data_IF_310061931169
#
_entry.id   IF_310061931169
#
_cell.length_a   1.000
_cell.length_b   1.000
_cell.length_c   1.000
_cell.angle_alpha   90.00
_cell.angle_beta   90.00
_cell.angle_gamma   90.00
#
_symmetry.space_group_name_H-M   'P 1'
#
loop_
_entity.id
_entity.type
_entity.pdbx_description
1 polymer ?
#
# COMPACT_ATOMS: atom_id res chain seq x y z
N UNK A 1 -43.91 25.83 -42.13
CA UNK A 1 -43.06 25.69 -43.49
C UNK A 1 -42.28 26.69 -43.75
N UNK A 2 -41.38 26.70 -44.88
CA UNK A 2 -40.79 27.39 -46.19
C UNK A 2 -39.78 27.89 -45.08
N UNK A 3 -38.40 27.28 -45.09
CA UNK A 3 -37.11 27.96 -45.48
C UNK A 3 -36.69 29.30 -45.83
N UNK A 4 -35.50 30.04 -45.70
CA UNK A 4 -34.75 30.82 -46.37
C UNK A 4 -33.41 30.71 -45.90
N UNK A 5 -32.15 30.08 -46.51
CA UNK A 5 -30.99 29.98 -46.67
C UNK A 5 -30.38 31.25 -46.70
N UNK A 6 -29.20 32.08 -46.27
CA UNK A 6 -28.30 32.49 -46.34
C UNK A 6 -26.69 32.36 -46.33
N UNK A 7 -25.93 33.17 -47.67
CA UNK A 7 -24.90 32.59 -48.39
C UNK A 7 -23.96 33.10 -46.81
N UNK A 8 -22.19 32.32 -46.96
CA UNK A 8 -21.42 32.96 -46.71
C UNK A 8 -20.53 33.46 -47.41
N UNK A 9 -19.90 34.54 -47.63
CA UNK A 9 -19.20 34.96 -48.73
C UNK A 9 -17.56 34.43 -48.22
N UNK A 10 -16.58 34.14 -49.17
CA UNK A 10 -14.89 33.54 -49.72
C UNK A 10 -14.02 34.58 -48.96
N UNK A 11 -13.34 34.72 -48.08
CA UNK A 11 -12.30 35.36 -48.05
C UNK A 11 -10.93 34.29 -48.44
N UNK A 12 -9.88 34.70 -49.18
CA UNK A 12 -9.29 33.75 -49.79
C UNK A 12 -7.87 34.92 -49.20
N UNK A 13 -6.81 34.32 -48.61
CA UNK A 13 -5.71 34.41 -48.35
C UNK A 13 -4.32 33.53 -48.38
N UNK A 14 -3.48 33.34 -49.05
CA UNK A 14 -2.70 32.42 -49.28
C UNK A 14 -1.79 32.68 -48.26
N UNK A 15 -1.05 31.37 -47.54
CA UNK A 15 0.35 31.47 -46.94
C UNK A 15 0.91 30.22 -47.61
N UNK A 16 2.38 30.40 -47.80
CA UNK A 16 3.49 29.67 -48.67
C UNK A 16 3.74 28.48 -47.79
N UNK A 17 3.83 26.90 -48.86
CA UNK A 17 4.76 25.50 -48.08
C UNK A 17 5.65 26.11 -47.91
N UNK A 18 6.27 25.51 -46.46
CA UNK A 18 7.64 24.80 -46.62
C UNK A 18 8.04 23.60 -45.65
N UNK A 19 8.78 22.53 -46.09
CA UNK A 19 9.14 21.81 -45.34
C UNK A 19 9.27 21.36 -44.46
N UNK A 20 9.38 19.63 -44.44
CA UNK A 20 9.77 18.76 -43.47
C UNK A 20 10.83 18.99 -42.25
N UNK A 21 10.11 18.41 -41.01
CA UNK A 21 10.75 17.82 -40.05
C UNK A 21 10.01 17.00 -39.23
N UNK A 22 10.73 15.89 -38.71
CA UNK A 22 10.28 14.37 -38.25
C UNK A 22 9.89 14.87 -37.04
N UNK A 23 8.79 13.78 -36.72
CA UNK A 23 8.41 13.32 -35.28
C UNK A 23 9.75 12.47 -34.60
N UNK A 24 10.54 13.59 -33.81
CA UNK A 24 11.08 12.94 -32.47
C UNK A 24 9.74 12.40 -31.27
N UNK A 25 9.97 11.19 -31.37
CA UNK A 25 8.92 11.02 -30.05
C UNK A 25 10.07 10.96 -29.39
N UNK A 26 9.69 11.33 -28.11
CA UNK A 26 10.40 11.69 -26.99
C UNK A 26 9.77 9.73 -26.29
N UNK A 27 11.22 9.23 -25.91
CA UNK A 27 10.97 7.84 -25.32
C UNK A 27 11.70 8.55 -24.29
N UNK A 28 11.09 8.27 -23.06
CA UNK A 28 11.53 8.08 -21.52
C UNK A 28 10.33 8.04 -20.17
N UNK A 29 9.80 7.30 -19.87
CA UNK A 29 9.95 6.82 -18.56
C UNK A 29 8.72 5.40 -18.32
N UNK A 30 9.31 4.74 -18.54
CA UNK A 30 8.46 3.50 -17.63
C UNK A 30 9.91 2.88 -17.10
N UNK A 31 10.08 3.14 -15.85
CA UNK A 31 11.26 1.74 -14.88
C UNK A 31 10.25 0.35 -14.92
N UNK A 32 9.79 -0.20 -15.71
CA UNK A 32 9.07 -1.66 -15.04
C UNK A 32 9.79 -2.45 -14.46
N UNK A 33 9.08 -2.74 -13.13
CA UNK A 33 9.76 -3.60 -12.39
C UNK A 33 8.67 -4.67 -13.07
N UNK A 34 10.03 -6.09 -13.24
CA UNK A 34 9.23 -7.23 -13.81
C UNK A 34 9.08 -8.14 -12.79
N UNK A 35 7.97 -9.06 -12.31
CA UNK A 35 7.84 -10.14 -11.68
C UNK A 35 8.48 -11.19 -12.07
N UNK A 36 9.77 -11.25 -11.06
CA UNK A 36 10.24 -12.90 -11.44
C UNK A 36 9.62 -14.00 -10.47
N UNK A 37 9.74 -14.90 -11.65
CA UNK A 37 8.75 -16.09 -11.23
C UNK A 37 9.54 -17.45 -10.90
N UNK A 38 10.17 -17.88 -9.60
CA UNK A 38 10.12 -19.26 -9.05
C UNK A 38 10.77 -19.27 -7.98
N UNK A 39 10.28 -19.97 -6.81
CA UNK A 39 10.42 -19.44 -5.32
C UNK A 39 11.86 -20.09 -5.52
N UNK A 40 13.17 -20.31 -4.81
CA UNK A 40 14.09 -20.34 -4.19
C UNK A 40 14.11 -19.76 -2.68
N UNK A 41 14.72 -21.03 -1.69
CA UNK A 41 14.88 -20.79 -0.39
C UNK A 41 16.09 -19.62 -0.49
N UNK A 42 15.72 -18.63 0.52
CA UNK A 42 16.61 -17.50 0.96
C UNK A 42 18.03 -18.07 1.26
N UNK A 43 18.80 -17.89 0.07
CA UNK A 43 20.36 -17.72 0.25
C UNK A 43 20.77 -16.08 1.06
N UNK A 44 21.06 -16.34 2.14
CA UNK A 44 21.73 -14.95 2.73
C UNK A 44 23.02 -14.73 2.82
N UNK A 45 23.10 -14.10 0.85
CA UNK A 45 24.00 -13.11 1.20
C UNK A 45 24.12 -12.09 -0.71
N UNK A 46 23.22 -11.04 0.22
CA UNK A 46 23.59 -9.62 -0.12
C UNK A 46 23.15 -8.96 0.43
N UNK A 47 24.17 -8.36 1.43
CA UNK A 47 23.63 -7.81 2.54
C UNK A 47 23.23 -6.03 2.57
N UNK A 48 22.12 -5.76 2.92
CA UNK A 48 21.15 -4.56 3.02
C UNK A 48 22.31 -3.16 2.23
N UNK A 49 22.17 -2.92 1.34
CA UNK A 49 23.14 -1.11 1.37
C UNK A 49 22.95 -0.58 2.01
N UNK A 50 21.74 -0.21 2.79
CA UNK A 50 21.53 0.78 3.71
C UNK A 50 22.47 0.19 5.45
N UNK A 51 23.18 0.91 5.63
CA UNK A 51 23.94 1.18 6.62
C UNK A 51 23.50 0.92 8.39
N UNK A 52 22.02 0.74 8.05
CA UNK A 52 21.40 0.68 9.83
C UNK A 52 20.25 -0.45 9.46
N UNK A 53 20.43 -1.06 10.65
CA UNK A 53 19.20 -2.31 10.79
C UNK A 53 17.80 -2.21 10.90
N UNK A 54 16.67 -2.50 10.39
CA UNK A 54 15.59 -2.39 9.69
C UNK A 54 14.75 -2.71 11.77
N UNK A 55 14.01 -1.90 12.51
CA UNK A 55 13.57 -1.67 13.29
C UNK A 55 11.80 -2.60 13.26
N UNK A 56 11.76 -3.19 11.88
CA UNK A 56 10.51 -3.71 11.72
C UNK A 56 10.61 -4.85 10.62
N UNK A 57 9.21 -5.76 10.52
CA UNK A 57 9.74 -6.20 9.03
C UNK A 57 8.35 -6.06 8.46
N UNK A 58 7.60 -6.08 7.59
CA UNK A 58 6.67 -5.69 7.01
C UNK A 58 6.22 -6.69 5.74
N UNK A 59 4.70 -7.39 5.39
CA UNK A 59 4.54 -8.03 4.27
C UNK A 59 3.31 -7.35 4.08
N UNK A 60 3.25 -6.97 3.17
CA UNK A 60 2.39 -6.34 2.51
C UNK A 60 1.29 -7.36 0.78
N UNK A 61 0.24 -8.08 0.94
CA UNK A 61 -0.32 -8.67 -0.17
C UNK A 61 -1.35 -7.68 -1.01
N UNK A 62 -0.57 -6.90 -2.03
CA UNK A 62 -1.59 -5.97 -3.37
C UNK A 62 -2.21 -6.89 -3.72
N UNK A 63 -3.71 -6.39 -3.62
CA UNK A 63 -4.67 -6.60 -4.27
C UNK A 63 -5.72 -5.83 -5.48
N UNK A 64 -5.95 -6.53 -6.79
CA UNK A 64 -6.51 -5.53 -7.83
C UNK A 64 -8.00 -6.21 -7.46
N UNK A 65 -8.92 -5.44 -6.96
CA UNK A 65 -9.98 -5.85 -6.37
C UNK A 65 -10.93 -5.44 -8.28
N UNK A 66 -11.93 -5.91 -8.47
CA UNK A 66 -12.86 -5.93 -9.60
C UNK A 66 -13.15 -4.55 -9.33
N UNK A 67 -13.25 -4.42 -10.45
CA UNK A 67 -13.77 -2.26 -11.22
C UNK A 67 -15.35 -3.19 -11.31
N UNK A 68 -16.64 -3.43 -10.09
CA UNK A 68 -17.78 -3.97 -10.45
C UNK A 68 -18.49 -4.17 -9.14
N UNK A 69 -20.29 -3.54 -8.98
CA UNK A 69 -20.78 -3.42 -7.89
C UNK A 69 -20.33 -4.85 -7.19
N UNK A 70 -20.23 -4.13 -5.68
CA UNK A 70 -20.31 -5.12 -4.48
C UNK A 70 -18.81 -5.75 -4.33
N UNK A 71 -18.49 -5.64 -5.87
CA UNK A 71 -16.45 -6.51 -5.05
C UNK A 71 -16.25 -6.07 -4.51
N UNK A 72 -15.60 -4.82 -3.62
CA UNK A 72 -14.87 -4.39 -2.48
C UNK A 72 -15.84 -4.49 -1.04
N UNK A 73 -17.12 -4.83 -1.28
CA UNK A 73 -18.22 -4.78 -0.10
C UNK A 73 -17.85 -6.41 0.18
N UNK A 74 -17.58 -6.74 -0.82
CA UNK A 74 -17.76 -8.38 -0.56
C UNK A 74 -16.41 -9.38 -0.79
N UNK A 75 -14.90 -8.26 -1.20
CA UNK A 75 -13.69 -8.87 -0.38
C UNK A 75 -13.60 -8.29 0.28
N UNK A 76 -14.22 -6.98 1.32
CA UNK A 76 -13.79 -6.50 2.68
C UNK A 76 -14.38 -7.89 3.50
N UNK A 77 -15.73 -8.38 3.29
CA UNK A 77 -16.72 -9.20 4.16
C UNK A 77 -15.72 -10.59 4.35
N UNK A 78 -14.95 -11.05 2.92
CA UNK A 78 -14.15 -12.35 3.17
C UNK A 78 -13.07 -12.10 3.90
N UNK A 79 -12.69 -10.87 4.24
CA UNK A 79 -11.29 -10.40 5.44
C UNK A 79 -11.69 -10.81 6.72
N UNK A 80 -13.53 -9.98 6.85
CA UNK A 80 -13.83 -9.64 8.14
C UNK A 80 -14.06 -11.35 8.83
N UNK A 81 -15.05 -12.31 7.69
CA UNK A 81 -15.21 -13.63 7.86
C UNK A 81 -14.17 -14.31 8.20
N UNK A 82 -12.77 -13.97 7.89
CA UNK A 82 -11.06 -15.21 7.80
C UNK A 82 -11.51 -15.56 9.13
N UNK A 83 -10.86 -16.97 9.39
CA UNK A 83 -10.46 -17.38 10.67
C UNK A 83 -8.67 -17.16 10.69
N UNK A 84 -8.85 -16.36 11.84
CA UNK A 84 -7.46 -15.41 12.32
C UNK A 84 -6.83 -15.76 13.70
N UNK A 85 -6.21 -15.76 13.59
CA UNK A 85 -5.43 -15.41 15.10
C UNK A 85 -3.89 -15.16 15.15
N UNK A 86 -3.63 -14.04 14.26
CA UNK A 86 -2.95 -12.77 13.94
C UNK A 86 -2.48 -12.57 14.74
N UNK A 87 -3.46 -12.06 15.59
CA UNK A 87 -2.70 -11.38 16.98
C UNK A 87 -2.37 -12.03 18.39
N UNK A 88 -2.16 -13.50 18.38
CA UNK A 88 -1.63 -14.18 19.37
C UNK A 88 0.00 -14.68 18.93
N UNK A 89 0.01 -13.88 17.51
CA UNK A 89 1.65 -14.35 16.97
C UNK A 89 2.57 -13.87 17.69
N UNK A 90 3.75 -14.64 17.94
CA UNK A 90 4.96 -14.02 18.86
C UNK A 90 5.45 -13.21 17.66
N UNK A 91 5.57 -11.97 18.20
CA UNK A 91 6.25 -10.60 17.24
C UNK A 91 5.15 -10.13 16.29
N UNK A 92 4.19 -10.69 16.70
CA UNK A 92 2.95 -9.41 15.63
C UNK A 92 2.73 -7.97 16.47
N UNK A 93 2.45 -7.32 15.51
CA UNK A 93 2.71 -5.71 15.64
C UNK A 93 1.40 -5.10 15.68
N UNK A 94 1.21 -5.04 14.23
CA UNK A 94 0.01 -4.02 13.73
C UNK A 94 -0.64 -5.00 12.96
N UNK A 95 -1.74 -4.74 12.41
CA UNK A 95 -2.49 -4.94 10.77
C UNK A 95 -3.30 -3.94 10.49
N UNK A 96 -3.50 -3.90 9.03
CA UNK A 96 -5.08 -3.65 8.35
C UNK A 96 -5.10 -3.92 7.01
N UNK A 97 -6.45 -3.79 6.58
CA UNK A 97 -6.33 -3.71 5.61
C UNK A 97 -7.04 -2.30 4.78
N UNK A 98 -6.20 -1.99 3.76
CA UNK A 98 -5.88 -0.87 3.12
C UNK A 98 -7.22 -1.13 1.87
N UNK A 99 -8.13 0.08 1.90
CA UNK A 99 -8.48 0.54 0.34
C UNK A 99 -7.70 1.52 -0.03
N UNK A 100 -7.27 1.96 -1.38
CA UNK A 100 -6.82 3.13 -1.48
C UNK A 100 -7.32 3.94 -2.55
N UNK A 101 -7.70 5.27 -2.10
CA UNK A 101 -8.87 6.54 -2.43
C UNK A 101 -7.80 7.61 -3.01
N UNK A 102 -8.77 8.55 -3.72
CA UNK A 102 -8.18 9.80 -4.36
C UNK A 102 -8.41 10.79 -2.82
N UNK A 103 -8.17 11.58 -2.34
CA UNK A 103 -8.93 12.41 -1.75
C UNK A 103 -9.74 13.70 -1.71
N UNK A 104 -10.14 13.66 -3.33
CA UNK A 104 -11.12 14.65 -3.60
C UNK A 104 -12.33 13.61 -3.48
N UNK A 105 -12.67 12.21 -3.03
CA UNK A 105 -13.45 11.36 -3.23
C UNK A 105 -13.88 10.49 -4.50
N UNK A 106 -13.26 11.05 -5.63
CA UNK A 106 -12.88 10.30 -7.39
C UNK A 106 -12.51 9.06 -6.93
N UNK A 107 -13.50 8.23 -7.78
CA UNK A 107 -12.58 6.68 -8.42
C UNK A 107 -11.48 6.78 -8.52
N UNK A 108 -10.39 5.90 -7.86
CA UNK A 108 -9.37 5.93 -8.95
C UNK A 108 -9.00 5.41 -10.56
N UNK A 109 -8.47 6.20 -11.30
CA UNK A 109 -8.24 5.75 -12.58
C UNK A 109 -8.08 4.32 -12.97
N UNK A 110 -7.62 3.96 -14.07
CA UNK A 110 -7.38 2.57 -14.65
C UNK A 110 -5.64 2.37 -14.13
N UNK A 111 -5.28 3.12 -14.29
CA UNK A 111 -3.81 3.83 -14.06
C UNK A 111 -2.93 3.48 -12.75
N UNK A 112 -4.11 4.11 -11.68
CA UNK A 112 -3.87 4.37 -10.63
C UNK A 112 -4.15 2.50 -9.97
N UNK A 113 -5.04 1.83 -10.50
CA UNK A 113 -5.90 0.45 -10.55
C UNK A 113 -4.49 -0.32 -11.40
N UNK A 114 -3.88 -0.34 -11.74
CA UNK A 114 -3.25 -0.81 -12.75
C UNK A 114 -2.20 -2.03 -11.72
N UNK A 115 -2.10 -1.77 -10.61
CA UNK A 115 -0.79 -2.39 -10.05
C UNK A 115 -1.93 -2.91 -9.06
N UNK A 116 -2.40 -1.93 -7.82
CA UNK A 116 -3.57 -2.55 -6.73
C UNK A 116 -4.51 -1.32 -6.22
N UNK A 117 -5.31 -2.17 -5.82
CA UNK A 117 -6.76 -1.34 -4.95
C UNK A 117 -7.23 -1.42 -3.67
N UNK A 118 -6.29 -2.32 -3.36
CA UNK A 118 -6.31 -2.86 -2.11
C UNK A 118 -4.90 -3.48 -1.18
N UNK A 119 -4.48 -3.53 -0.30
CA UNK A 119 -3.60 -4.02 0.27
C UNK A 119 -3.31 -4.21 1.28
N UNK A 120 -3.27 -5.47 1.93
CA UNK A 120 -3.12 -5.70 3.30
C UNK A 120 -1.49 -4.92 3.90
N UNK A 121 -1.81 -5.09 5.26
CA UNK A 121 -0.07 -5.12 5.70
C UNK A 121 -0.26 -5.18 6.83
N UNK A 122 0.85 -6.37 7.23
CA UNK A 122 1.26 -6.60 8.67
C UNK A 122 2.74 -5.88 9.20
N UNK A 123 2.79 -5.52 10.43
CA UNK A 123 4.31 -5.34 10.53
C UNK A 123 4.48 -6.26 11.87
N UNK A 124 5.79 -6.59 11.92
CA UNK A 124 6.04 -7.98 12.52
C UNK A 124 7.62 -7.00 13.26
N UNK A 125 7.96 -7.58 14.66
CA UNK A 125 8.98 -7.06 15.32
C UNK A 125 10.41 -7.44 14.66
N UNK A 126 10.40 -8.11 13.98
CA UNK A 126 11.84 -8.56 12.64
C UNK A 126 11.23 -9.78 11.87
N UNK A 127 12.11 -10.34 10.68
CA UNK A 127 11.65 -10.92 9.72
C UNK A 127 11.72 -12.43 10.78
N UNK A 128 12.75 -12.81 11.37
CA UNK A 128 12.56 -14.41 12.05
C UNK A 128 10.99 -14.59 12.48
N UNK A 129 10.38 -13.80 13.10
CA UNK A 129 9.20 -13.76 13.81
C UNK A 129 8.15 -14.28 12.84
N UNK A 130 8.09 -13.59 11.65
CA UNK A 130 7.10 -13.10 10.87
C UNK A 130 7.67 -14.60 10.17
N UNK A 131 8.64 -15.28 9.71
CA UNK A 131 8.61 -16.69 9.23
C UNK A 131 8.10 -17.73 10.17
N UNK A 132 8.64 -17.21 11.19
CA UNK A 132 7.80 -18.19 12.13
C UNK A 132 6.08 -18.72 11.88
N UNK A 133 5.92 -17.53 12.07
CA UNK A 133 4.01 -17.03 11.46
C UNK A 133 3.64 -17.73 9.74
N UNK A 134 4.68 -17.55 9.12
CA UNK A 134 3.92 -17.86 7.62
C UNK A 134 4.56 -19.20 7.47
N UNK A 135 5.28 -20.32 8.25
CA UNK A 135 5.64 -21.26 8.10
C UNK A 135 4.40 -22.25 8.96
N UNK A 136 3.74 -21.62 10.18
CA UNK A 136 3.16 -22.66 10.85
C UNK A 136 1.62 -22.69 10.91
N UNK A 137 0.59 -22.56 12.06
CA UNK A 137 -0.66 -23.47 11.23
C UNK A 137 -1.46 -21.87 11.23
N UNK A 138 -1.32 -21.02 11.94
CA UNK A 138 -2.21 -19.82 12.02
C UNK A 138 -1.97 -19.40 10.64
N UNK A 139 -1.31 -19.22 9.63
CA UNK A 139 -0.77 -19.03 8.34
C UNK A 139 -1.79 -19.92 7.35
N UNK A 140 -1.83 -21.18 7.85
CA UNK A 140 -2.41 -22.18 6.86
C UNK A 140 -3.79 -22.62 7.71
N UNK A 141 -4.71 -21.98 8.48
CA UNK A 141 -5.45 -22.02 8.71
C UNK A 141 -6.14 -20.49 7.87
N UNK A 142 -5.27 -19.45 8.08
CA UNK A 142 -6.05 -18.15 7.53
C UNK A 142 -5.99 -17.82 5.92
N UNK A 143 -5.27 -19.67 5.16
CA UNK A 143 -5.05 -19.04 3.80
C UNK A 143 -5.65 -20.89 3.34
N UNK A 144 -6.80 -21.57 4.04
CA UNK A 144 -7.77 -22.39 3.52
C UNK A 144 -7.35 -23.76 4.53
N UNK A 145 -6.60 -23.34 5.50
CA UNK A 145 -6.28 -24.81 6.27
C UNK A 145 -5.85 -25.57 5.92
N UNK A 146 -4.98 -25.67 5.02
CA UNK A 146 -4.04 -27.03 4.48
C UNK A 146 -4.96 -27.70 3.87
N UNK A 147 -5.93 -27.79 3.87
CA UNK A 147 -6.81 -28.85 2.69
C UNK A 147 -7.02 -28.60 1.37
N UNK A 148 -7.40 -29.34 0.61
CA UNK A 148 -7.40 -29.07 -0.87
C UNK A 148 -9.10 -28.03 -1.25
N UNK A 149 -10.02 -28.19 -0.69
CA UNK A 149 -11.31 -27.82 -0.52
C UNK A 149 -11.34 -26.54 -0.11
N UNK A 150 -10.42 -26.33 1.20
CA UNK A 150 -9.85 -24.49 1.61
C UNK A 150 -10.09 -23.95 0.76
N UNK A 151 -8.39 -24.48 -0.09
CA UNK A 151 -7.59 -23.44 -0.71
C UNK A 151 -8.54 -23.50 -2.10
N UNK A 152 -9.32 -24.64 -2.68
CA UNK A 152 -9.90 -24.07 -3.76
C UNK A 152 -11.08 -23.49 -3.70
N UNK A 153 -11.82 -22.87 -2.42
CA UNK A 153 -13.01 -22.17 -1.87
C UNK A 153 -12.25 -20.92 -1.99
N UNK A 154 -10.88 -20.64 -1.46
CA UNK A 154 -10.58 -19.40 -1.33
C UNK A 154 -10.00 -19.07 -3.18
N UNK A 155 -9.49 -19.90 -3.51
CA UNK A 155 -9.15 -19.74 -5.15
C UNK A 155 -10.56 -19.21 -6.05
N UNK A 156 -11.58 -19.93 -6.02
CA UNK A 156 -13.10 -19.24 -6.49
C UNK A 156 -13.22 -18.22 -6.36
N UNK A 157 -13.66 -17.92 -4.72
CA UNK A 157 -13.96 -16.87 -4.13
C UNK A 157 -13.18 -15.82 -4.48
N UNK A 158 -11.66 -15.92 -5.10
CA UNK A 158 -10.55 -14.80 -4.75
C UNK A 158 -10.96 -14.52 -6.90
N UNK A 159 -10.86 -15.57 -7.88
CA UNK A 159 -11.28 -15.16 -8.95
C UNK A 159 -12.37 -13.95 -9.23
N UNK A 160 -13.26 -14.17 -8.43
CA UNK A 160 -14.71 -13.53 -8.24
C UNK A 160 -14.53 -12.50 -7.82
N UNK A 161 -13.68 -12.08 -6.70
CA UNK A 161 -13.45 -10.33 -6.92
C UNK A 161 -12.22 -9.74 -6.71
N UNK A 162 -11.06 -10.57 -7.31
CA UNK A 162 -9.92 -10.31 -8.07
C UNK A 162 -9.61 -10.12 -9.55
N UNK A 163 -9.35 -8.96 -10.01
CA UNK A 163 -8.35 -9.11 -11.01
C UNK A 163 -6.93 -9.63 -11.14
N UNK A 164 -6.80 -11.02 -11.47
CA UNK A 164 -5.42 -11.51 -11.27
C UNK A 164 -5.07 -12.26 -10.03
N UNK A 165 -3.70 -12.64 -9.87
CA UNK A 165 -3.51 -12.84 -8.08
C UNK A 165 -2.87 -11.70 -7.23
N UNK A 166 -2.88 -12.14 -6.15
CA UNK A 166 -2.65 -10.88 -5.17
C UNK A 166 -0.93 -11.07 -5.74
N UNK A 167 -0.12 -9.94 -5.31
CA UNK A 167 1.28 -9.80 -5.07
C UNK A 167 2.12 -9.45 -3.93
N UNK A 168 2.40 -10.24 -3.09
CA UNK A 168 3.25 -9.93 -2.12
C UNK A 168 4.25 -9.14 -2.08
N UNK A 169 3.91 -8.17 -1.67
CA UNK A 169 5.65 -7.13 -1.00
C UNK A 169 6.18 -7.53 0.20
N UNK A 170 7.35 -8.11 0.31
CA UNK A 170 8.21 -8.03 1.40
C UNK A 170 8.79 -6.88 1.58
N UNK A 171 9.58 -6.54 2.91
CA UNK A 171 10.09 -5.01 2.98
C UNK A 171 10.67 -4.81 4.27
N UNK A 172 11.91 -4.58 4.89
CA UNK A 172 12.44 -4.10 6.07
C UNK A 172 11.71 -3.10 5.97
N UNK A 173 11.52 -2.59 7.52
CA UNK A 173 11.29 -1.15 7.88
C UNK A 173 11.84 -0.40 8.75
N UNK A 174 11.99 0.83 8.57
CA UNK A 174 13.00 1.37 9.53
C UNK A 174 12.50 3.04 10.28
N UNK A 175 13.19 3.46 11.19
CA UNK A 175 12.50 4.35 11.33
C UNK A 175 10.69 4.51 12.42
N UNK A 176 10.60 3.25 12.71
CA UNK A 176 8.99 2.70 13.24
C UNK A 176 9.02 3.34 14.36
N UNK A 177 7.94 4.39 14.20
CA UNK A 177 7.61 5.07 15.91
C UNK A 177 6.16 5.17 15.56
N UNK A 178 5.91 4.34 16.92
CA UNK A 178 4.16 4.54 16.98
C UNK A 178 3.93 5.35 18.82
N UNK A 179 2.69 5.46 19.04
CA UNK A 179 1.96 5.92 19.98
C UNK A 179 1.67 4.57 20.82
N UNK A 180 2.07 4.78 21.99
CA UNK A 180 1.60 3.51 22.86
C UNK A 180 -0.20 3.42 22.61
N UNK A 181 -0.92 2.06 22.67
CA UNK A 181 -2.04 1.48 22.70
C UNK A 181 -2.48 1.71 24.33
N UNK A 182 -3.99 2.12 24.71
CA UNK A 182 -3.99 1.68 25.62
C UNK A 182 -4.71 0.65 25.53
N UNK A 183 -5.17 -0.34 26.55
CA UNK A 183 -5.45 -1.35 26.78
C UNK A 183 -7.06 -1.03 26.20
N UNK A 184 -7.75 -0.41 26.48
CA UNK A 184 -9.00 0.25 26.50
C UNK A 184 -9.26 0.98 24.83
N UNK A 185 -8.19 1.10 23.98
CA UNK A 185 -8.45 1.51 22.71
C UNK A 185 -8.71 0.62 22.07
N UNK A 186 -8.15 -1.25 22.69
CA UNK A 186 -7.51 -2.36 21.66
C UNK A 186 -8.78 -2.31 20.95
N UNK A 187 -8.57 -2.95 19.99
CA UNK A 187 -9.59 -3.67 18.94
C UNK A 187 -10.91 -4.72 19.66
N UNK A 188 -11.89 -4.78 20.07
CA UNK A 188 -12.40 -6.16 20.38
C UNK A 188 -11.93 -7.36 18.97
N UNK A 189 -12.01 -8.46 20.05
CA UNK A 189 -10.97 -9.43 19.18
C UNK A 189 -11.64 -10.66 19.47
N UNK A 190 -12.06 -11.41 18.77
CA UNK A 190 -12.10 -13.44 19.14
C UNK A 190 -11.12 -14.26 18.62
N UNK A 191 -10.51 -14.99 19.58
CA UNK A 191 -9.08 -15.88 19.15
C UNK A 191 -8.56 -14.72 18.69
N UNK A 192 -8.14 -13.48 18.70
CA UNK A 192 -6.69 -13.17 17.77
C UNK A 192 -7.05 -12.51 16.01
N UNK A 193 -8.71 -11.82 16.63
CA UNK A 193 -8.48 -11.19 15.11
C UNK A 193 -10.19 -10.67 15.35
N UNK A 194 -10.57 -9.56 14.34
CA UNK A 194 -11.52 -8.83 14.64
C UNK A 194 -12.93 -9.42 14.40
N UNK A 195 -13.56 -9.26 15.08
CA UNK A 195 -14.98 -9.40 15.47
C UNK A 195 -15.48 -8.41 14.73
N UNK A 196 -16.30 -8.26 13.46
CA UNK A 196 -16.82 -7.54 12.61
C UNK A 196 -17.55 -8.05 11.41
N UNK A 197 -19.20 -7.13 11.75
CA UNK A 197 -20.22 -7.70 10.87
C UNK A 197 -19.85 -6.93 9.61
N UNK A 198 -19.75 -7.70 8.67
CA UNK A 198 -19.67 -7.19 6.96
C UNK A 198 -20.85 -8.50 6.00
N UNK A 199 -21.96 -7.16 5.56
CA UNK A 199 -23.20 -7.69 4.91
C UNK A 199 -22.92 -8.11 3.39
N UNK A 200 -21.39 -8.11 3.10
CA UNK A 200 -21.15 -7.87 1.58
C UNK A 200 -22.12 -7.09 0.58
N UNK A 201 -22.40 -5.83 0.70
CA UNK A 201 -23.28 -4.76 0.55
C UNK A 201 -22.34 -3.64 -0.13
N UNK A 202 -21.91 -3.48 1.79
CA UNK A 202 -21.31 -2.03 1.75
C UNK A 202 -19.69 -2.22 2.67
N UNK A 203 -18.97 -1.51 2.09
CA UNK A 203 -17.45 -1.59 2.45
C UNK A 203 -17.78 -0.91 3.89
N UNK A 204 -16.54 -1.79 4.60
CA UNK A 204 -16.48 -0.85 6.08
C UNK A 204 -16.31 0.18 6.56
N UNK A 205 -16.77 0.52 7.41
CA UNK A 205 -16.11 1.80 7.94
C UNK A 205 -14.76 1.77 8.07
N UNK A 206 -13.84 2.97 7.54
CA UNK A 206 -12.09 3.21 7.80
C UNK A 206 -12.51 3.32 9.54
N UNK A 207 -11.32 2.90 9.92
CA UNK A 207 -10.74 2.86 11.37
C UNK A 207 -9.33 3.38 11.66
N UNK A 208 -8.64 3.78 10.09
CA UNK A 208 -7.51 4.73 9.99
C UNK A 208 -7.38 5.27 9.24
N UNK A 209 -6.73 5.78 8.79
CA UNK A 209 -6.31 6.92 6.85
C UNK A 209 -4.65 6.65 7.19
N UNK A 210 -4.07 6.49 5.94
CA UNK A 210 -2.52 6.16 5.76
C UNK A 210 -1.96 7.12 4.29
N UNK A 211 -1.11 7.84 5.01
CA UNK A 211 -0.64 8.45 3.77
C UNK A 211 0.54 7.54 3.09
N UNK A 212 0.87 7.37 2.13
CA UNK A 212 2.01 7.22 1.86
C UNK A 212 2.58 7.19 0.83
N UNK A 213 4.30 7.82 0.59
CA UNK A 213 4.98 8.89 0.18
C UNK A 213 6.24 8.15 -0.39
N UNK A 214 6.34 7.46 -2.09
CA UNK A 214 7.57 6.87 -2.25
C UNK A 214 8.29 8.16 -2.62
N UNK A 215 9.68 7.45 -2.15
CA UNK A 215 11.12 8.38 -2.58
C UNK A 215 12.05 7.88 -3.25
N UNK A 216 12.62 8.35 -4.29
CA UNK A 216 14.14 7.57 -4.90
C UNK A 216 15.29 8.34 -4.53
N UNK A 217 15.68 7.29 -3.92
CA UNK A 217 16.99 7.99 -2.84
C UNK A 217 18.49 7.08 -3.58
N UNK A 218 19.48 8.19 -3.92
CA UNK A 218 20.59 7.76 -4.62
C UNK A 218 21.46 6.93 -3.75
N UNK A 219 22.46 5.84 -4.08
CA UNK A 219 23.48 5.58 -3.91
C UNK A 219 23.65 5.85 -2.64
N UNK A 220 23.94 6.36 -1.74
CA UNK A 220 24.82 6.64 -0.39
C UNK A 220 24.09 7.00 0.53
N UNK A 221 23.23 7.78 -0.24
CA UNK A 221 22.26 9.02 0.60
C UNK A 221 21.56 7.91 1.42
N UNK A 222 21.17 6.63 1.40
CA UNK A 222 20.28 6.43 2.06
C UNK A 222 20.01 6.86 4.02
N UNK A 223 21.45 6.76 4.32
CA UNK A 223 21.12 7.32 6.23
C UNK A 223 20.81 8.39 5.90
N UNK A 224 20.71 9.71 5.37
CA UNK A 224 20.46 11.03 5.74
C UNK A 224 18.99 10.32 5.19
N UNK A 225 18.73 9.90 4.40
CA UNK A 225 17.11 10.30 4.16
C UNK A 225 16.22 9.51 5.09
N UNK A 226 17.04 8.13 6.09
CA UNK A 226 16.52 7.97 7.13
C UNK A 226 16.47 8.74 7.97
N UNK A 227 17.39 9.64 8.62
CA UNK A 227 17.29 9.97 9.58
C UNK A 227 16.45 11.25 9.32
N UNK A 228 16.02 11.95 7.92
CA UNK A 228 15.20 13.14 7.96
C UNK A 228 13.31 12.43 8.15
N UNK A 229 13.58 11.05 7.33
CA UNK A 229 12.30 10.74 7.39
C UNK A 229 11.73 10.46 9.04
N UNK A 230 12.58 9.92 9.73
CA UNK A 230 12.80 9.33 11.37
C UNK A 230 12.18 10.89 12.26
N UNK A 231 13.35 12.21 11.32
CA UNK A 231 12.81 13.65 11.92
C UNK A 231 11.24 14.17 11.88
N UNK A 232 10.63 13.54 10.52
CA UNK A 232 9.84 14.21 9.94
C UNK A 232 8.30 13.11 10.85
N UNK A 233 8.61 11.68 11.10
CA UNK A 233 8.05 10.98 11.77
C UNK A 233 7.74 11.23 13.68
N UNK A 234 8.64 11.84 13.87
CA UNK A 234 8.88 12.43 15.54
C UNK A 234 8.32 13.38 15.30
N UNK A 235 8.01 14.76 14.80
CA UNK A 235 7.40 15.93 14.64
C UNK A 235 5.69 15.92 14.52
N UNK A 236 6.03 14.55 14.18
CA UNK A 236 4.31 14.09 13.54
C UNK A 236 3.96 13.66 14.71
N UNK A 237 4.15 12.93 15.81
CA UNK A 237 3.60 12.47 17.31
C UNK A 237 2.62 13.49 17.98
N UNK A 238 3.30 15.18 17.54
CA UNK A 238 3.00 15.61 18.12
C UNK A 238 1.23 16.09 17.70
N UNK A 239 0.89 15.80 16.87
CA UNK A 239 -0.30 16.13 15.98
C UNK A 239 -1.24 15.01 16.50
N UNK A 240 -2.20 15.80 16.30
CA UNK A 240 -4.17 14.93 16.92
C UNK A 240 -3.98 13.67 15.99
N UNK A 241 -4.57 12.51 15.97
CA UNK A 241 -4.40 11.51 15.86
C UNK A 241 -3.65 10.36 15.32
N UNK A 242 -2.25 11.27 15.10
CA UNK A 242 -0.90 10.57 14.87
C UNK A 242 -1.48 9.08 15.40
N UNK A 243 -1.06 7.55 14.72
CA UNK A 243 -0.83 6.42 15.40
C UNK A 243 0.84 6.19 15.34
N UNK A 244 1.77 6.18 14.10
CA UNK A 244 2.58 5.85 13.90
C UNK A 244 2.83 6.16 12.40
N UNK A 245 4.14 5.97 12.48
CA UNK A 245 5.00 6.17 10.93
C UNK A 245 6.30 5.07 10.83
N UNK A 246 6.63 4.78 9.37
CA UNK A 246 7.37 3.50 9.40
C UNK A 246 8.44 4.43 7.80
N UNK A 247 9.32 3.49 7.29
CA UNK A 247 9.97 3.99 6.25
C UNK A 247 9.96 2.30 5.75
N UNK A 248 9.93 2.47 4.67
CA UNK A 248 9.45 0.80 3.95
C UNK A 248 10.58 0.67 3.01
N UNK A 249 11.60 -0.05 2.89
CA UNK A 249 12.26 -0.50 1.55
C UNK A 249 12.07 -1.43 1.33
N UNK A 250 11.11 -2.12 0.33
CA UNK A 250 10.87 -3.36 -0.15
C UNK A 250 11.96 -3.93 -0.90
N UNK A 251 12.23 -5.23 -0.38
CA UNK A 251 12.78 -6.27 -1.31
C UNK A 251 12.74 -6.35 -2.69
N UNK A 252 12.65 -5.21 -3.10
CA UNK A 252 12.84 -5.26 -4.80
C UNK A 252 14.12 -5.82 -5.63
N UNK A 253 14.05 -6.81 -6.36
CA UNK A 253 15.13 -7.82 -6.20
C UNK A 253 16.48 -7.17 -7.20
N UNK A 254 17.58 -7.32 -6.83
CA UNK A 254 18.58 -7.13 -7.79
C UNK A 254 18.77 -6.50 -8.66
N UNK A 255 18.81 -5.07 -8.89
CA UNK A 255 18.64 -3.78 -10.01
C UNK A 255 20.18 -2.99 -9.05
N UNK A 256 20.82 -2.05 -9.89
CA UNK A 256 22.29 -1.50 -10.01
C UNK A 256 21.78 0.44 -9.48
N UNK A 257 19.78 0.25 -9.47
CA UNK A 257 19.39 1.50 -10.16
C UNK A 257 19.14 1.94 -8.30
N UNK A 258 18.76 3.44 -8.29
CA UNK A 258 18.50 4.11 -7.08
C UNK A 258 17.09 3.27 -6.00
N UNK A 259 17.63 3.33 -4.69
CA UNK A 259 16.54 2.54 -3.82
C UNK A 259 15.11 3.56 -3.97
N UNK A 260 14.25 2.57 -3.69
CA UNK A 260 12.69 3.30 -3.54
C UNK A 260 12.40 3.23 -1.61
N UNK A 261 12.41 3.95 -0.94
CA UNK A 261 12.07 3.98 -0.08
C UNK A 261 10.32 4.52 0.07
N UNK A 262 9.21 4.07 0.91
CA UNK A 262 8.11 4.60 1.13
C UNK A 262 7.75 5.37 2.54
N UNK A 263 8.02 5.79 3.05
CA UNK A 263 7.33 6.49 4.17
C UNK A 263 5.94 6.45 4.25
N UNK A 264 5.25 5.68 5.29
CA UNK A 264 4.16 5.56 5.32
C UNK A 264 3.84 6.36 6.88
N UNK A 265 2.44 7.12 6.68
CA UNK A 265 2.25 7.77 8.35
C UNK A 265 0.70 7.07 8.39
N UNK A 266 -0.02 6.84 9.56
CA UNK A 266 -0.94 6.11 9.78
C UNK A 266 -1.60 7.03 10.90
N UNK A 267 -2.75 7.74 10.80
CA UNK A 267 -4.10 8.16 11.30
C UNK A 267 -5.19 7.87 11.76
N UNK A 268 -5.60 8.21 12.81
CA UNK A 268 -7.05 7.88 13.37
C UNK A 268 -7.82 8.00 12.10
N UNK A 269 -8.19 9.40 11.52
CA UNK A 269 -8.74 10.14 10.54
C UNK A 269 -8.07 10.78 9.06
N UNK A 270 -8.92 10.88 8.62
CA UNK A 270 -8.16 11.13 7.23
C UNK A 270 -8.21 12.97 7.58
N UNK A 271 -9.41 13.60 8.10
CA UNK A 271 -9.11 14.90 8.35
C UNK A 271 -8.19 15.47 9.28
N UNK A 272 -7.64 14.66 10.45
CA UNK A 272 -6.31 14.60 11.53
C UNK A 272 -5.10 14.77 10.33
N UNK A 273 -5.03 14.13 9.63
CA UNK A 273 -3.75 13.91 8.70
C UNK A 273 -3.99 15.85 8.02
N UNK A 274 -5.36 15.60 7.30
CA UNK A 274 -4.89 16.90 6.26
C UNK A 274 -4.87 18.08 7.56
N UNK A 275 -5.43 18.53 8.40
CA UNK A 275 -4.86 19.29 9.33
C UNK A 275 -3.58 19.27 9.76
N UNK A 276 -2.19 18.32 9.69
CA UNK A 276 -0.96 18.23 9.51
C UNK A 276 -0.45 18.28 8.78
N UNK A 277 -1.31 17.83 7.39
CA UNK A 277 0.08 17.51 6.01
C UNK A 277 1.24 16.87 6.35
N UNK A 278 0.97 16.11 7.57
CA UNK A 278 2.41 15.28 8.09
C UNK A 278 2.60 13.86 6.52
N UNK A 279 3.70 13.68 6.59
CA UNK A 279 4.34 12.66 5.71
C UNK A 279 4.37 13.57 4.29
N UNK A 280 4.05 14.07 3.95
CA UNK A 280 4.13 14.97 2.24
C UNK A 280 5.33 15.12 2.18
N UNK A 281 6.34 16.06 3.47
CA UNK A 281 7.67 17.03 3.29
C UNK A 281 8.55 16.76 2.29
N UNK A 282 9.41 17.23 1.55
CA UNK A 282 10.66 17.08 1.25
C UNK A 282 11.24 16.20 1.81
N UNK A 283 12.06 15.51 1.60
CA UNK A 283 13.10 14.65 2.27
C UNK A 283 14.52 14.83 1.71
N UNK A 284 15.38 16.28 1.75
CA UNK A 284 16.06 16.56 1.41
C UNK A 284 17.10 16.17 -0.01
N UNK A 285 17.42 15.87 -0.49
CA UNK A 285 17.78 14.99 -1.99
C UNK A 285 17.00 13.97 -2.51
N UNK A 286 15.93 13.84 -1.62
CA UNK A 286 15.14 12.28 -2.05
C UNK A 286 14.22 12.96 -2.89
N UNK A 287 14.07 12.22 -4.28
CA UNK A 287 12.95 12.63 -5.20
C UNK A 287 11.81 11.70 -5.00
N UNK A 288 11.25 12.53 -4.57
CA UNK A 288 9.25 12.09 -4.39
C UNK A 288 8.90 11.87 -5.75
N UNK A 289 8.34 10.76 -6.06
CA UNK A 289 7.57 10.03 -6.88
C UNK A 289 6.30 9.84 -6.95
N UNK A 290 5.59 9.20 -6.41
CA UNK A 290 4.24 8.69 -5.92
C UNK A 290 3.73 9.50 -4.64
N UNK A 291 2.45 9.78 -4.46
CA UNK A 291 1.87 9.82 -3.30
C UNK A 291 0.38 9.13 -3.59
N UNK A 292 0.26 8.52 -1.66
CA UNK A 292 -0.96 7.55 -1.92
C UNK A 292 -1.78 7.50 -0.88
N UNK A 293 -3.21 7.64 -1.44
CA UNK A 293 -3.87 7.61 0.44
C UNK A 293 -4.78 6.22 0.67
N UNK A 294 -5.40 5.85 1.73
CA UNK A 294 -5.57 4.99 1.97
C UNK A 294 -6.64 4.84 3.54
N UNK A 295 -8.02 4.03 2.90
CA UNK A 295 -8.51 4.05 3.93
C UNK A 295 -8.23 2.49 5.01
N UNK A 296 -7.97 2.60 6.08
CA UNK A 296 -7.64 1.23 6.35
C UNK A 296 -8.82 0.68 7.67
N UNK A 297 -8.98 -0.26 7.29
CA UNK A 297 -10.09 -1.36 7.64
C UNK A 297 -9.42 -2.15 8.47
N UNK A 298 -10.54 -3.15 9.70
CA UNK A 298 -9.89 -4.10 10.62
C UNK A 298 -8.71 -4.05 10.91
N UNK A 299 -8.50 -3.04 11.38
CA UNK A 299 -7.29 -2.62 12.13
C UNK A 299 -7.04 -3.40 13.30
N UNK A 300 -6.14 -4.41 13.22
CA UNK A 300 -5.26 -4.69 14.60
C UNK A 300 -4.06 -4.24 15.26
N UNK A 301 -4.44 -3.54 16.50
CA UNK A 301 -3.17 -3.08 17.27
C UNK A 301 -3.08 -4.07 18.71
N UNK A 302 -1.36 -3.92 18.81
CA UNK A 302 -0.96 -4.80 20.30
C UNK A 302 -0.61 -3.21 21.22
N UNK A 303 -0.58 -3.70 22.65
CA UNK A 303 -0.28 -2.67 23.05
C UNK A 303 0.92 -2.48 23.17
N UNK A 304 2.29 -2.85 22.06
CA UNK A 304 3.36 -3.10 22.04
C UNK A 304 3.59 -2.16 20.99
N UNK A 305 2.44 -1.21 20.26
CA UNK A 305 2.41 -0.66 19.25
C UNK A 305 2.40 -1.20 18.02
N UNK A 306 2.73 -0.28 16.98
CA UNK A 306 3.60 -0.17 15.53
C UNK A 306 4.95 -1.15 15.55
#
# INVERSE_FOLDING_TARGET
MVTTMKTMVRWRGAVPRCGARGRTRSALHHLRVRAASKEAAPSSQHANTVPMPSDRYVAMNRFRVQDRAEADAKFEKRWAERPSRLATMDGFRWFALFRRINLDGTDLTEEQNEDFNYTSMTLWQDQPTFQVWREGDAFKEAHGGGNIKGILDMLISSAQTLKGKPKLLLANAYATQSLEVSESDLPKMAGGWRSVVADGKRVLDPECFMCAVDYVVEPGREAAFLQEASASISESRGAGGFRFGTVLNADAGKGADADVFTLSMVWDTKEQWEASRAGEAELGEARKTETRFFEGKLVLTTQKGA
#
